data_IF_464509990719
#
_entry.id   IF_464509990719
#
_cell.length_a   1.000
_cell.length_b   1.000
_cell.length_c   1.000
_cell.angle_alpha   90.00
_cell.angle_beta   90.00
_cell.angle_gamma   90.00
#
_symmetry.space_group_name_H-M   'P 1'
#
loop_
_entity.id
_entity.type
_entity.pdbx_description
1 polymer ?
#
# COMPACT_ATOMS: atom_id res chain seq x y z
N UNK A 1 -2.76 -10.62 4.98
CA UNK A 1 -3.29 -10.18 5.32
C UNK A 1 -2.38 -9.16 6.40
N UNK A 2 -2.57 -7.62 6.36
CA UNK A 2 -2.34 -6.72 7.15
C UNK A 2 -3.53 -7.19 8.38
N UNK A 3 -3.29 -7.20 10.09
CA UNK A 3 -4.07 -7.81 10.96
C UNK A 3 -4.73 -6.39 11.60
N UNK A 4 -4.46 -5.74 11.31
CA UNK A 4 -4.88 -3.98 11.17
C UNK A 4 -5.51 -3.30 10.05
N UNK A 5 -5.93 -4.28 9.24
CA UNK A 5 -6.32 -3.35 7.73
C UNK A 5 -7.52 -2.84 7.77
N UNK A 6 -8.48 -3.78 8.98
CA UNK A 6 -9.87 -3.20 9.18
C UNK A 6 -10.03 -1.63 9.80
N UNK A 7 -9.16 -1.93 10.84
CA UNK A 7 -8.75 -0.80 11.83
C UNK A 7 -8.48 0.53 10.87
N UNK A 8 -8.12 0.87 10.00
CA UNK A 8 -8.00 2.16 9.09
C UNK A 8 -8.79 2.40 8.26
N UNK A 9 -10.36 1.50 8.00
CA UNK A 9 -11.45 2.02 7.32
C UNK A 9 -12.23 2.86 8.06
N UNK A 10 -12.70 3.04 9.31
CA UNK A 10 -13.04 4.11 9.79
C UNK A 10 -12.55 5.88 9.39
N UNK A 11 -11.33 5.92 9.31
CA UNK A 11 -10.11 7.15 8.73
C UNK A 11 -10.49 7.44 7.51
N UNK A 12 -10.35 6.30 6.13
CA UNK A 12 -10.52 6.56 5.24
C UNK A 12 -11.93 6.63 4.75
N UNK A 13 -13.14 6.33 5.97
CA UNK A 13 -14.28 6.76 5.35
C UNK A 13 -14.50 7.96 5.66
N UNK A 14 -14.23 8.75 6.62
CA UNK A 14 -14.02 9.97 7.50
C UNK A 14 -13.64 11.24 6.56
N UNK A 15 -12.33 10.82 5.79
CA UNK A 15 -11.97 11.52 4.88
C UNK A 15 -12.66 11.62 3.25
N UNK A 16 -13.04 10.44 3.45
CA UNK A 16 -13.94 10.20 1.83
C UNK A 16 -15.30 11.04 1.77
N UNK A 17 -15.66 11.47 2.89
CA UNK A 17 -16.82 12.08 3.62
C UNK A 17 -16.59 14.09 4.17
N UNK A 18 -15.35 13.92 3.93
CA UNK A 18 -15.14 15.13 4.16
C UNK A 18 -15.30 15.36 6.02
N UNK A 19 -15.32 13.98 6.65
CA UNK A 19 -15.72 14.54 7.88
C UNK A 19 -14.81 14.38 8.66
N UNK A 20 -14.37 15.41 9.82
CA UNK A 20 -13.83 15.05 11.40
C UNK A 20 -13.61 14.07 11.91
N UNK A 21 -12.27 13.26 11.43
CA UNK A 21 -12.37 11.58 12.34
C UNK A 21 -11.69 12.19 13.58
N UNK A 22 -12.29 11.77 14.27
CA UNK A 22 -12.45 11.34 16.14
C UNK A 22 -11.80 10.39 16.41
N UNK A 23 -11.00 10.50 16.83
CA UNK A 23 -9.90 9.01 17.20
C UNK A 23 -10.47 8.40 18.70
N UNK A 24 -10.61 7.03 18.92
CA UNK A 24 -11.12 7.05 19.88
C UNK A 24 -9.96 7.09 21.30
N UNK A 25 -10.21 6.85 22.40
CA UNK A 25 -8.99 7.53 23.63
C UNK A 25 -7.87 6.27 23.53
N UNK A 26 -8.34 4.99 23.27
CA UNK A 26 -7.65 3.98 23.23
C UNK A 26 -7.22 2.99 21.69
N UNK A 27 -7.33 3.55 20.75
CA UNK A 27 -7.75 3.40 19.17
C UNK A 27 -6.26 3.37 19.12
N UNK A 28 -4.98 4.02 19.15
CA UNK A 28 -3.63 3.37 18.63
C UNK A 28 -3.13 2.71 19.99
N UNK A 29 -3.58 2.47 21.11
CA UNK A 29 -3.49 1.01 21.68
C UNK A 29 -3.62 -0.30 20.99
N UNK A 30 -4.85 -0.38 20.89
CA UNK A 30 -5.83 -1.69 19.84
C UNK A 30 -5.53 -1.53 18.81
N UNK A 31 -4.88 -0.66 17.74
CA UNK A 31 -4.06 -1.04 17.18
C UNK A 31 -2.62 -1.22 16.87
N UNK A 32 -2.11 -1.19 17.94
CA UNK A 32 -0.66 -1.36 17.96
C UNK A 32 -0.78 -3.09 18.82
N UNK A 33 -1.40 -3.23 19.68
CA UNK A 33 -1.69 -4.73 20.04
C UNK A 33 -2.08 -5.63 19.37
N UNK A 34 -3.49 -5.06 18.43
CA UNK A 34 -3.65 -5.91 17.13
C UNK A 34 -2.86 -6.03 16.54
N UNK A 35 -2.34 -5.63 16.15
CA UNK A 35 -0.61 -5.32 14.82
C UNK A 35 0.52 -6.32 15.59
N UNK A 36 0.46 -6.56 17.02
CA UNK A 36 1.56 -7.51 17.72
C UNK A 36 1.34 -9.14 17.79
N UNK A 37 -0.18 -8.65 18.23
CA UNK A 37 -0.88 -9.95 18.14
C UNK A 37 -1.40 -10.65 16.92
N UNK A 38 -1.87 -9.90 16.39
CA UNK A 38 -2.03 -10.06 14.44
C UNK A 38 -0.93 -11.30 13.93
N UNK A 39 -1.77 -12.33 13.34
CA UNK A 39 -1.01 -13.23 12.66
C UNK A 39 -0.58 -12.65 11.47
N UNK A 40 1.32 -12.20 11.31
CA UNK A 40 2.07 -11.52 10.04
C UNK A 40 1.93 -13.27 9.46
N UNK A 41 1.64 -12.67 8.24
CA UNK A 41 1.78 -14.08 6.76
C UNK A 41 3.24 -13.61 6.10
N UNK A 42 3.01 -13.26 5.33
CA UNK A 42 4.33 -13.29 4.14
C UNK A 42 4.92 -11.43 4.44
N UNK A 43 5.88 -11.82 5.73
CA UNK A 43 6.52 -10.47 5.74
C UNK A 43 7.89 -10.59 4.33
N UNK A 44 8.20 -9.74 4.00
CA UNK A 44 9.47 -9.29 3.02
C UNK A 44 10.14 -8.39 3.60
N UNK A 45 11.26 -8.49 3.74
CA UNK A 45 12.54 -7.19 4.65
C UNK A 45 13.14 -7.53 2.94
N UNK A 46 13.58 -6.22 2.88
CA UNK A 46 14.88 -5.84 1.45
C UNK A 46 15.75 -4.99 1.78
N UNK A 47 17.45 -5.36 2.18
CA UNK A 47 18.16 -4.40 2.14
C UNK A 47 18.33 -3.57 0.89
N UNK A 48 18.15 -2.34 0.52
CA UNK A 48 18.69 -1.79 -0.40
C UNK A 48 20.33 -1.78 -0.58
N UNK A 49 20.82 -0.60 -1.67
CA UNK A 49 22.38 -0.58 -1.73
C UNK A 49 22.61 0.51 -1.43
N UNK A 50 24.22 1.26 -0.69
CA UNK A 50 24.45 2.48 -0.44
C UNK A 50 24.12 3.55 -1.34
N UNK A 51 23.65 4.90 -1.23
CA UNK A 51 23.27 5.22 -2.31
C UNK A 51 24.74 6.31 -2.74
N UNK A 52 25.63 5.69 -2.38
CA UNK A 52 27.29 6.74 -2.93
C UNK A 52 27.19 7.14 -4.14
N UNK A 53 26.74 6.45 -5.26
CA UNK A 53 26.91 6.61 -6.40
C UNK A 53 26.04 7.80 -6.98
N UNK A 54 24.65 7.60 -6.49
CA UNK A 54 23.38 8.46 -6.41
C UNK A 54 23.69 9.66 -5.80
N UNK A 55 23.91 9.76 -4.74
CA UNK A 55 24.75 11.19 -4.53
C UNK A 55 25.89 11.88 -5.18
N UNK A 56 26.76 11.26 -5.55
CA UNK A 56 27.50 11.87 -6.54
C UNK A 56 27.22 12.74 -7.59
N UNK A 57 26.37 12.20 -8.32
CA UNK A 57 25.59 12.59 -9.50
C UNK A 57 24.65 13.57 -8.86
N UNK A 58 23.88 13.67 -8.47
CA UNK A 58 23.06 14.82 -7.52
C UNK A 58 23.72 15.98 -7.03
N UNK A 59 24.50 15.36 -6.60
CA UNK A 59 26.18 16.73 -5.97
C UNK A 59 26.50 17.46 -7.44
N UNK A 60 26.60 16.55 -8.29
CA UNK A 60 27.12 17.45 -9.77
C UNK A 60 26.10 17.47 -10.89
N UNK A 61 24.60 17.43 -10.72
CA UNK A 61 23.95 17.93 -11.56
C UNK A 61 23.07 19.01 -10.67
N UNK A 62 22.93 19.42 -9.66
CA UNK A 62 21.92 20.51 -8.99
C UNK A 62 23.33 21.27 -7.98
N UNK A 63 23.36 22.68 -8.67
CA UNK A 63 23.74 23.64 -7.35
C UNK A 63 23.19 24.04 -6.19
N UNK A 64 21.63 24.08 -6.39
CA UNK A 64 20.47 24.42 -5.29
C UNK A 64 20.20 23.43 -4.15
N UNK A 65 20.93 23.54 -2.82
CA UNK A 65 20.64 22.74 -1.40
C UNK A 65 19.04 21.63 -2.00
N UNK A 66 18.25 22.80 -2.45
CA UNK A 66 16.73 22.31 -2.60
C UNK A 66 16.27 21.21 -3.26
N UNK A 67 16.84 21.54 -4.46
CA UNK A 67 16.84 20.65 -5.58
C UNK A 67 18.04 19.42 -5.59
N UNK A 68 19.03 19.10 -5.06
CA UNK A 68 19.50 18.27 -3.97
C UNK A 68 18.53 17.34 -3.37
N UNK A 69 18.01 17.66 -2.60
CA UNK A 69 17.00 17.28 -1.52
C UNK A 69 15.86 16.46 -1.81
N UNK A 70 15.55 17.18 -3.04
CA UNK A 70 14.16 16.67 -3.72
C UNK A 70 14.73 15.61 -4.85
N UNK A 71 16.02 15.69 -5.51
CA UNK A 71 16.48 14.37 -6.34
C UNK A 71 16.87 13.51 -5.18
N UNK A 72 17.68 13.83 -3.88
CA UNK A 72 17.76 12.57 -2.69
C UNK A 72 16.21 11.89 -2.77
N UNK A 73 15.71 12.54 -2.28
CA UNK A 73 13.69 11.74 -2.19
C UNK A 73 13.65 11.21 -3.19
N UNK A 74 13.83 11.65 -4.50
CA UNK A 74 12.92 10.97 -5.79
C UNK A 74 13.84 9.02 -5.77
N UNK A 75 15.59 9.23 -5.49
CA UNK A 75 16.61 7.91 -5.21
C UNK A 75 16.14 6.71 -4.94
N UNK A 76 15.48 7.70 -3.25
CA UNK A 76 14.72 6.74 -2.14
C UNK A 76 13.31 6.18 -2.16
N UNK A 77 12.72 6.65 -2.86
CA UNK A 77 11.34 6.60 -3.32
C UNK A 77 11.07 5.52 -4.49
N UNK A 78 12.17 5.75 -5.57
CA UNK A 78 12.89 4.56 -6.52
C UNK A 78 12.98 3.23 -5.94
N UNK A 79 14.18 3.66 -4.96
CA UNK A 79 14.36 2.22 -4.21
C UNK A 79 13.51 1.63 -3.31
N UNK A 80 12.36 2.52 -2.79
CA UNK A 80 11.53 1.67 -2.03
C UNK A 80 10.58 1.15 -3.26
N UNK A 81 9.78 2.26 -4.10
CA UNK A 81 9.02 1.56 -4.99
C UNK A 81 9.19 0.06 -5.91
N UNK A 82 10.79 0.12 -6.37
CA UNK A 82 10.89 -0.84 -6.98
C UNK A 82 11.41 -2.72 -6.18
N UNK A 83 11.99 -2.21 -4.97
CA UNK A 83 11.77 -3.44 -4.06
C UNK A 83 10.91 -3.51 -3.02
N UNK A 84 9.41 -2.78 -3.87
CA UNK A 84 8.27 -3.39 -3.21
C UNK A 84 7.84 -4.71 -3.40
N UNK A 85 7.84 -6.17 -2.75
CA UNK A 85 7.31 -7.75 -2.91
C UNK A 85 5.84 -7.29 -3.13
N UNK A 86 5.43 -7.42 -4.36
CA UNK A 86 4.08 -7.67 -4.95
C UNK A 86 3.57 -8.95 -4.03
N UNK A 87 2.67 -9.18 -3.41
CA UNK A 87 1.79 -10.43 -3.42
C UNK A 87 0.44 -10.84 -4.46
N UNK A 88 0.15 -11.44 -4.40
CA UNK A 88 -1.27 -12.06 -4.83
C UNK A 88 -2.75 -11.11 -4.32
N UNK A 89 -2.70 -10.52 -3.08
CA UNK A 89 -3.72 -10.24 -2.26
C UNK A 89 -3.49 -8.54 -3.29
N UNK A 90 -2.24 -8.42 -3.53
CA UNK A 90 -2.41 -6.92 -4.17
C UNK A 90 -2.76 -6.91 -5.70
N UNK A 91 -2.72 -7.66 -6.64
CA UNK A 91 -3.37 -8.50 -7.87
C UNK A 91 -4.70 -8.35 -7.79
N UNK A 92 -5.05 -9.36 -6.57
CA UNK A 92 -6.42 -9.51 -6.61
C UNK A 92 -7.07 -8.16 -6.55
N UNK A 93 -6.97 -6.95 -5.07
CA UNK A 93 -7.48 -5.80 -5.05
C UNK A 93 -7.32 -5.32 -5.98
N UNK A 94 -6.49 -4.76 -6.62
CA UNK A 94 -6.36 -4.48 -8.20
C UNK A 94 -7.26 -4.65 -9.11
N UNK A 95 -7.36 -6.13 -9.39
CA UNK A 95 -8.62 -6.45 -10.47
C UNK A 95 -9.95 -6.70 -10.12
N UNK A 96 -10.37 -6.28 -8.79
CA UNK A 96 -11.28 -6.02 -8.20
C UNK A 96 -11.69 -4.65 -8.08
N UNK A 97 -11.05 -3.99 -7.83
CA UNK A 97 -11.07 -2.54 -7.41
C UNK A 97 -11.26 -1.82 -9.39
N UNK A 98 -10.51 -2.43 -10.17
CA UNK A 98 -10.86 -1.66 -11.46
C UNK A 98 -11.92 -2.29 -12.16
N UNK A 99 -12.29 -3.76 -11.66
CA UNK A 99 -13.16 -4.61 -12.65
C UNK A 99 -12.63 -4.86 -13.71
N UNK A 100 -11.57 -5.98 -13.71
CA UNK A 100 -10.57 -6.26 -14.38
C UNK A 100 -10.14 -8.28 -14.15
N UNK A 101 -9.54 -8.48 -15.28
CA UNK A 101 -8.62 -10.14 -15.03
C UNK A 101 -7.37 -9.55 -15.52
N UNK A 102 -6.97 -8.43 -15.02
CA UNK A 102 -5.31 -8.05 -16.00
C UNK A 102 -4.45 -9.37 -15.46
N UNK A 103 -4.76 -9.44 -14.04
CA UNK A 103 -3.43 -10.15 -13.59
C UNK A 103 -3.89 -11.40 -12.53
N UNK A 104 -4.84 -11.81 -13.47
CA UNK A 104 -5.81 -13.23 -12.99
C UNK A 104 -4.31 -14.32 -12.98
N UNK A 105 -3.71 -14.17 -13.74
CA UNK A 105 -2.41 -14.81 -13.56
C UNK A 105 -1.10 -14.95 -12.17
N UNK A 106 -1.27 -13.76 -11.85
CA UNK A 106 -0.82 -14.15 -10.43
C UNK A 106 -1.51 -14.04 -9.34
N UNK A 107 -2.14 -14.77 -9.05
CA UNK A 107 -3.11 -15.74 -8.06
C UNK A 107 -3.81 -16.37 -8.61
N UNK A 108 -4.50 -17.52 -7.69
CA UNK A 108 -5.17 -18.37 -7.60
C UNK A 108 -6.85 -18.06 -7.49
N UNK A 109 -7.81 -18.70 -7.89
CA UNK A 109 -9.27 -18.58 -7.73
C UNK A 109 -9.55 -18.90 -6.00
N UNK A 110 -8.96 -19.48 -5.32
CA UNK A 110 -8.47 -20.06 -3.97
C UNK A 110 -8.36 -18.87 -3.04
N UNK A 111 -7.03 -18.22 -3.51
CA UNK A 111 -6.91 -16.82 -2.92
C UNK A 111 -7.69 -15.66 -2.83
N UNK A 112 -8.08 -15.77 -4.34
CA UNK A 112 -9.37 -14.93 -4.70
C UNK A 112 -10.60 -14.65 -3.83
N UNK A 113 -10.91 -15.91 -3.68
CA UNK A 113 -12.07 -16.51 -2.68
C UNK A 113 -11.86 -16.51 -1.12
N UNK A 114 -10.25 -16.73 -0.73
CA UNK A 114 -10.13 -16.28 0.36
C UNK A 114 -10.60 -14.37 0.46
N UNK A 115 -9.78 -13.85 0.03
CA UNK A 115 -9.57 -12.33 0.22
C UNK A 115 -10.88 -11.33 0.06
N UNK A 116 -11.54 -12.29 -0.83
CA UNK A 116 -13.07 -11.77 -1.03
C UNK A 116 -14.08 -11.78 0.10
N UNK A 117 -13.77 -13.22 0.76
CA UNK A 117 -14.41 -13.50 2.35
C UNK A 117 -14.45 -12.43 3.14
N UNK A 118 -12.76 -12.12 3.23
CA UNK A 118 -11.71 -11.02 4.22
C UNK A 118 -12.46 -9.74 4.03
N UNK A 119 -12.89 -9.42 2.79
CA UNK A 119 -13.44 -8.08 2.78
C UNK A 119 -14.98 -8.15 3.47
N UNK A 120 -15.88 -8.78 2.54
CA UNK A 120 -17.15 -9.38 3.20
C UNK A 120 -17.21 -9.19 4.84
N UNK A 121 -16.49 -9.78 5.37
CA UNK A 121 -15.98 -10.06 6.98
C UNK A 121 -16.05 -8.73 7.90
N UNK A 122 -15.44 -7.81 6.79
CA UNK A 122 -14.63 -6.41 7.56
C UNK A 122 -15.26 -5.35 7.07
N UNK A 123 -15.79 -5.39 5.95
CA UNK A 123 -16.31 -4.19 5.84
C UNK A 123 -17.98 -4.19 5.07
N UNK A 124 -18.49 -3.34 5.25
CA UNK A 124 -19.78 -3.46 5.06
C UNK A 124 -20.24 -3.02 3.43
N UNK A 125 -20.79 -4.36 2.81
CA UNK A 125 -20.42 -4.47 0.91
C UNK A 125 -21.93 -3.41 0.69
N UNK A 126 -22.63 -3.21 1.56
CA UNK A 126 -23.39 -1.67 1.02
C UNK A 126 -22.90 -0.54 1.31
N UNK A 127 -21.78 -0.22 1.75
CA UNK A 127 -21.01 0.95 1.44
C UNK A 127 -19.66 1.30 0.46
N UNK A 128 -20.06 1.46 -0.67
CA UNK A 128 -19.20 1.47 -1.74
C UNK A 128 -17.63 2.02 -1.62
N UNK A 129 -17.80 2.80 -0.80
CA UNK A 129 -16.40 4.07 -0.67
C UNK A 129 -15.77 3.27 0.50
N UNK A 130 -16.44 2.19 1.56
CA UNK A 130 -15.17 1.14 2.24
C UNK A 130 -14.83 0.45 1.30
N UNK A 131 -15.55 -0.29 0.67
CA UNK A 131 -15.25 -1.07 -0.63
C UNK A 131 -14.00 -0.32 -1.12
N UNK A 132 -14.31 0.23 -1.79
CA UNK A 132 -12.77 1.11 -2.50
C UNK A 132 -12.10 1.15 -1.78
N UNK A 133 -12.02 1.93 -0.66
CA UNK A 133 -11.24 2.47 0.26
C UNK A 133 -10.26 0.93 0.57
N UNK A 134 -10.82 0.00 0.92
CA UNK A 134 -9.94 -0.93 1.69
C UNK A 134 -9.26 -1.68 0.40
N UNK A 135 -9.75 -1.69 -0.95
CA UNK A 135 -9.32 -2.08 -1.99
C UNK A 135 -7.87 -1.69 -2.83
N UNK A 136 -8.51 -0.28 -2.94
CA UNK A 136 -6.99 0.69 -2.47
C UNK A 136 -6.25 0.87 -1.89
N UNK A 137 -6.23 0.47 -1.08
CA UNK A 137 -5.27 0.33 0.53
C UNK A 137 -4.49 -1.76 0.01
N UNK A 138 -4.84 -2.13 -0.71
CA UNK A 138 -3.68 -3.40 -1.23
C UNK A 138 -3.75 -3.12 -2.94
N UNK A 139 -4.52 -2.72 -3.79
CA UNK A 139 -4.18 -2.02 -5.44
C UNK A 139 -2.71 -1.36 -5.09
N UNK A 140 -2.80 -0.16 -4.33
CA UNK A 140 -1.70 0.96 -4.70
C UNK A 140 -0.33 0.60 -4.84
N UNK A 141 0.09 -0.46 -4.36
CA UNK A 141 1.42 -0.76 -4.79
C UNK A 141 1.02 -1.63 -6.12
N UNK A 142 0.44 -2.14 -6.71
CA UNK A 142 0.53 -2.48 -7.93
C UNK A 142 0.44 -1.09 -8.95
N UNK A 143 -0.41 -0.16 -8.40
CA UNK A 143 -0.36 0.83 -9.45
C UNK A 143 1.04 1.58 -9.04
N UNK A 144 1.20 1.75 -7.96
CA UNK A 144 3.13 2.31 -8.26
C UNK A 144 3.85 1.52 -8.96
N UNK A 145 3.46 0.46 -8.56
CA UNK A 145 4.53 -0.62 -9.56
C UNK A 145 4.76 0.04 -11.13
N UNK A 146 3.84 -0.10 -11.58
CA UNK A 146 2.81 0.13 -13.11
C UNK A 146 3.52 1.65 -13.56
N UNK A 147 2.90 3.11 -12.54
CA UNK A 147 3.57 4.23 -12.82
C UNK A 147 5.31 4.27 -13.08
N UNK A 148 5.96 3.33 -12.51
CA UNK A 148 7.35 3.20 -12.06
C UNK A 148 7.49 2.33 -13.24
N UNK A 149 7.32 0.90 -13.98
CA UNK A 149 7.75 0.59 -15.08
C UNK A 149 7.33 1.37 -16.09
N UNK A 150 6.21 1.78 -16.29
CA UNK A 150 5.46 2.88 -17.61
C UNK A 150 6.70 4.13 -17.69
N UNK A 151 6.99 4.54 -16.88
CA UNK A 151 8.57 5.86 -16.75
C UNK A 151 9.19 5.46 -16.86
N UNK A 152 9.69 4.10 -17.18
CA UNK A 152 11.24 3.30 -17.77
C UNK A 152 11.11 3.57 -19.32
#
# INVERSE_FOLDING_TARGET
YDPTDALKVPRLLAEAKQEIYKKEKNEDFITLMSGIMGQKKRIHIQVGEILNQELDVIDAEHDNLNKKVQALAQVIDDSILSSYKLWPTNYIAYDLLHKTNKYADKYTESEKSIFERRLEMRIDEDNPVAVQGFLAMYANPVINKMKYADAV
#
